data_IF_157446298225
#
_entry.id   IF_157446298225
#
_cell.length_a   1.000
_cell.length_b   1.000
_cell.length_c   1.000
_cell.angle_alpha   90.00
_cell.angle_beta   90.00
_cell.angle_gamma   90.00
#
_symmetry.space_group_name_H-M   'P 1'
#
loop_
_entity.id
_entity.type
_entity.pdbx_description
1 polymer ?
#
# COMPACT_ATOMS: atom_id res chain seq x y z
N UNK A 1 -0.61 -2.34 13.67
CA UNK A 1 -0.84 -1.01 13.47
C UNK A 1 -1.70 -0.70 12.09
N UNK A 2 -2.45 0.14 11.90
CA UNK A 2 -3.66 0.29 11.04
C UNK A 2 -3.61 1.70 10.67
N UNK A 3 -2.86 1.59 9.36
CA UNK A 3 -1.93 3.59 8.59
C UNK A 3 -3.80 3.65 7.06
N UNK A 4 -3.78 5.01 7.48
CA UNK A 4 -4.02 5.46 6.00
C UNK A 4 -2.67 5.62 5.00
N UNK A 5 -2.79 5.31 3.67
CA UNK A 5 -1.69 4.93 2.81
C UNK A 5 -2.27 5.85 1.51
N UNK A 6 -0.91 6.44 1.34
CA UNK A 6 -1.54 7.75 -0.61
C UNK A 6 -0.91 6.75 -0.98
N UNK A 7 -1.91 6.18 -2.32
CA UNK A 7 -1.32 5.93 -3.88
C UNK A 7 -1.35 7.01 -4.98
N UNK A 8 -1.14 6.53 -5.55
CA UNK A 8 -1.13 7.21 -7.36
C UNK A 8 -2.53 6.68 -8.19
N UNK A 9 -3.30 6.90 -9.21
CA UNK A 9 -4.91 6.01 -9.50
C UNK A 9 -4.17 5.44 -10.33
N UNK A 10 -3.13 5.12 -10.92
CA UNK A 10 -2.35 4.44 -12.01
C UNK A 10 -2.63 3.29 -10.87
N UNK A 11 -1.39 3.76 -9.86
CA UNK A 11 -1.00 1.83 -9.08
C UNK A 11 -2.02 1.37 -8.37
N UNK A 12 -3.17 2.18 -8.21
CA UNK A 12 -4.19 1.53 -7.31
C UNK A 12 -5.16 0.76 -8.54
N UNK A 13 -5.08 1.12 -9.84
CA UNK A 13 -5.39 0.55 -11.09
C UNK A 13 -4.96 -0.75 -11.40
N UNK A 14 -3.42 -0.86 -11.27
CA UNK A 14 -2.07 -2.21 -11.24
C UNK A 14 -2.67 -3.19 -10.38
N UNK A 15 -2.61 -2.50 -8.77
CA UNK A 15 -2.82 -3.22 -7.83
C UNK A 15 -4.21 -4.13 -7.88
N UNK A 16 -5.21 -3.34 -7.98
CA UNK A 16 -6.90 -3.96 -8.63
C UNK A 16 -6.39 -5.02 -9.82
N UNK A 17 -5.79 -4.56 -10.51
CA UNK A 17 -5.91 -5.74 -11.86
C UNK A 17 -4.70 -6.66 -11.52
N UNK A 18 -4.25 -7.00 -10.34
CA UNK A 18 -3.15 -8.19 -10.15
C UNK A 18 -1.95 -8.00 -10.71
N UNK A 19 -1.35 -6.92 -11.17
CA UNK A 19 -0.16 -6.21 -12.11
C UNK A 19 1.16 -6.30 -11.01
N UNK A 20 0.58 -5.08 -10.16
CA UNK A 20 1.36 -5.19 -9.10
C UNK A 20 1.28 -5.86 -7.79
N UNK A 21 2.23 -6.45 -7.34
CA UNK A 21 2.02 -7.38 -6.17
C UNK A 21 2.87 -7.12 -5.03
N UNK A 22 3.44 -6.51 -5.19
CA UNK A 22 4.45 -5.75 -3.66
C UNK A 22 4.46 -3.99 -3.43
N UNK A 23 3.63 -4.03 -2.89
CA UNK A 23 4.09 -2.46 -2.21
C UNK A 23 5.47 -1.63 -1.64
N UNK A 24 5.88 -0.65 -1.90
CA UNK A 24 7.39 -0.56 -1.83
C UNK A 24 7.00 0.83 -0.52
N UNK A 25 7.81 0.65 0.61
CA UNK A 25 8.22 1.75 1.24
C UNK A 25 9.38 2.07 1.78
N UNK A 26 9.42 3.30 2.07
CA UNK A 26 11.03 3.44 3.10
C UNK A 26 10.77 3.16 4.40
N UNK A 27 9.90 3.45 5.26
CA UNK A 27 9.20 2.99 6.36
C UNK A 27 7.88 2.45 6.22
N UNK A 28 7.51 1.25 6.58
CA UNK A 28 6.57 0.43 6.98
C UNK A 28 6.12 0.73 8.29
N UNK A 29 4.40 0.54 8.94
CA UNK A 29 4.28 0.62 10.19
C UNK A 29 4.59 -0.64 10.54
N UNK A 30 4.93 -0.80 12.07
CA UNK A 30 4.84 -2.11 12.84
C UNK A 30 3.60 -2.93 12.95
N UNK A 31 3.74 -4.62 12.55
CA UNK A 31 2.56 -5.49 12.67
C UNK A 31 1.59 -4.56 11.78
N UNK A 32 1.55 -4.44 10.57
CA UNK A 32 1.22 -3.66 9.68
C UNK A 32 0.12 -4.44 8.64
N UNK A 33 -0.73 -4.98 9.14
CA UNK A 33 -1.80 -5.90 8.21
C UNK A 33 -2.59 -5.92 7.23
N UNK A 34 -2.66 -4.57 7.01
CA UNK A 34 -3.78 -3.77 6.15
C UNK A 34 -3.91 -2.41 6.02
N UNK A 35 -3.76 -1.66 5.31
CA UNK A 35 -3.50 -0.20 5.15
C UNK A 35 -5.24 0.09 4.39
N UNK A 36 -5.95 1.49 4.58
CA UNK A 36 -6.68 2.28 3.52
C UNK A 36 -6.24 3.02 2.88
N UNK A 37 -6.60 2.73 1.68
CA UNK A 37 -5.87 3.08 0.58
C UNK A 37 -6.62 4.78 0.14
N UNK A 38 -5.69 5.56 0.38
CA UNK A 38 -6.41 7.16 -0.21
C UNK A 38 -5.48 6.98 -1.43
N UNK A 39 -6.72 7.18 -2.92
CA UNK A 39 -6.38 8.03 -3.80
C UNK A 39 -5.74 9.32 -3.90
N UNK A 40 -4.39 9.53 -4.73
CA UNK A 40 -4.39 10.75 -4.68
C UNK A 40 -5.19 11.34 -5.73
N UNK A 41 -4.82 12.53 -6.54
CA UNK A 41 -5.34 13.57 -7.67
C UNK A 41 -5.29 12.67 -8.41
N UNK A 42 -6.57 12.68 -9.49
CA UNK A 42 -7.49 13.43 -9.52
C UNK A 42 -8.82 12.96 -8.46
N UNK A 43 -8.66 11.70 -7.47
CA UNK A 43 -9.35 10.80 -6.99
C UNK A 43 -9.71 11.68 -5.79
N UNK A 44 -9.26 11.71 -5.12
CA UNK A 44 -8.98 12.23 -3.45
C UNK A 44 -10.13 11.69 -2.90
N UNK A 45 -9.97 10.57 -2.48
CA UNK A 45 -10.85 9.42 -1.42
C UNK A 45 -10.26 7.68 -1.00
N UNK A 46 -10.64 7.79 -0.39
CA UNK A 46 -10.14 6.12 0.35
C UNK A 46 -11.10 5.61 -0.17
N UNK A 47 -10.60 4.43 -1.08
CA UNK A 47 -11.17 3.53 -2.37
C UNK A 47 -11.00 1.91 -1.60
N UNK A 48 -9.72 1.53 -1.14
CA UNK A 48 -10.12 0.56 -1.03
C UNK A 48 -9.31 -0.12 0.62
N UNK A 49 -9.67 -0.98 0.79
CA UNK A 49 -8.21 -1.78 1.82
C UNK A 49 -7.74 -2.68 1.42
N UNK A 50 -5.97 -2.32 1.42
CA UNK A 50 -5.11 -3.25 0.71
C UNK A 50 -4.75 -3.95 2.14
N UNK A 51 -4.64 -5.44 2.01
CA UNK A 51 -3.82 -6.10 3.02
C UNK A 51 -2.37 -7.04 2.77
N UNK A 52 -1.96 -7.20 3.56
CA UNK A 52 -0.40 -7.24 3.25
C UNK A 52 0.03 -8.86 3.63
N UNK A 53 0.68 -9.19 2.73
CA UNK A 53 1.53 -10.76 3.17
C UNK A 53 2.77 -10.36 4.20
N UNK A 54 4.07 -11.23 3.62
CA UNK A 54 5.27 -11.59 4.23
C UNK A 54 5.68 -9.63 3.78
N UNK A 55 6.44 -8.84 4.74
CA UNK A 55 7.34 -8.12 4.84
C UNK A 55 8.74 -7.99 4.99
N UNK A 56 9.42 -7.60 3.63
CA UNK A 56 10.80 -7.97 3.22
C UNK A 56 11.36 -6.31 3.84
N UNK A 57 12.88 -6.95 4.02
CA UNK A 57 13.82 -5.70 3.85
C UNK A 57 14.51 -5.95 2.53
N UNK A 58 14.63 -4.98 1.97
CA UNK A 58 15.68 -4.98 0.67
C UNK A 58 16.96 -5.02 0.75
N UNK A 59 17.22 -4.71 2.04
CA UNK A 59 18.52 -5.20 1.98
C UNK A 59 18.77 -6.55 2.61
N UNK A 60 17.87 -7.64 2.58
CA UNK A 60 17.73 -9.06 2.86
C UNK A 60 17.34 -9.99 1.65
N UNK A 61 16.75 -9.14 1.11
CA UNK A 61 16.70 -9.74 -0.37
C UNK A 61 17.60 -9.17 -1.53
N UNK A 62 18.23 -8.70 -1.05
CA UNK A 62 19.57 -7.92 -1.57
C UNK A 62 20.81 -9.30 -1.60
N UNK A 63 20.69 -9.58 -0.29
CA UNK A 63 21.66 -10.95 -0.15
C UNK A 63 20.92 -12.58 -0.29
N UNK A 64 19.32 -12.61 -0.36
CA UNK A 64 18.99 -13.95 -0.69
C UNK A 64 18.87 -13.73 -2.74
N UNK A 65 18.86 -12.60 -3.08
CA UNK A 65 19.25 -12.95 -4.58
C UNK A 65 20.39 -12.28 -5.15
N UNK A 66 21.69 -12.56 -4.04
CA UNK A 66 23.12 -12.34 -5.13
C UNK A 66 23.49 -12.82 -6.24
N UNK A 67 23.00 -13.94 -6.35
CA UNK A 67 23.25 -14.44 -7.97
C UNK A 67 22.07 -14.51 -8.86
N UNK A 68 21.28 -13.24 -8.86
CA UNK A 68 20.75 -12.92 -9.44
C UNK A 68 21.03 -11.44 -10.55
N UNK A 69 21.48 -10.83 -11.01
CA UNK A 69 22.75 -9.51 -11.71
C UNK A 69 20.88 -8.97 -11.91
N UNK A 70 20.18 -8.89 -12.82
CA UNK A 70 19.26 -8.31 -12.73
C UNK A 70 18.18 -8.09 -11.77
N UNK A 71 17.96 -8.47 -10.99
CA UNK A 71 17.34 -8.34 -9.60
C UNK A 71 18.05 -7.61 -8.94
N UNK A 72 19.31 -7.65 -8.32
CA UNK A 72 20.60 -6.76 -7.66
C UNK A 72 20.40 -5.26 -8.37
N UNK A 73 20.52 -5.06 -9.70
CA UNK A 73 20.03 -3.65 -10.36
C UNK A 73 18.66 -3.35 -9.63
N UNK A 74 17.43 -3.79 -10.02
CA UNK A 74 16.42 -3.68 -9.29
C UNK A 74 16.08 -3.01 -8.22
N UNK A 75 17.00 -3.95 -7.13
CA UNK A 75 16.96 -3.68 -5.96
C UNK A 75 17.77 -2.40 -5.28
N UNK A 76 19.25 -2.59 -6.10
CA UNK A 76 20.15 -0.83 -5.59
C UNK A 76 19.51 0.35 -6.61
N UNK A 77 18.76 0.00 -7.31
CA UNK A 77 17.71 1.24 -7.68
C UNK A 77 16.89 1.44 -6.76
N UNK A 78 16.22 0.63 -6.14
CA UNK A 78 14.98 1.09 -5.29
C UNK A 78 15.83 1.56 -3.68
N UNK A 79 17.12 1.05 -3.61
CA UNK A 79 17.65 1.27 -2.29
C UNK A 79 18.02 3.14 -2.50
N UNK A 80 18.40 3.49 -3.73
CA UNK A 80 19.72 4.55 -3.73
C UNK A 80 18.68 5.28 -4.23
N UNK A 81 17.83 5.24 -5.37
CA UNK A 81 17.00 6.20 -6.27
C UNK A 81 15.89 6.56 -5.96
N UNK A 82 14.68 5.46 -5.63
CA UNK A 82 13.48 5.81 -4.53
C UNK A 82 13.70 5.74 -3.19
N UNK A 83 14.95 5.38 -2.43
CA UNK A 83 14.82 5.36 -1.38
C UNK A 83 13.68 4.36 -0.59
N UNK A 84 13.68 3.60 -1.17
CA UNK A 84 12.82 2.31 -0.35
C UNK A 84 13.55 1.42 0.49
N UNK A 85 12.95 0.41 1.18
CA UNK A 85 13.75 -0.19 2.59
C UNK A 85 12.86 -1.39 2.61
N UNK A 86 11.94 -1.38 2.17
CA UNK A 86 10.73 -2.60 2.50
C UNK A 86 9.77 -2.81 1.68
N UNK A 87 9.10 -4.44 1.07
CA UNK A 87 8.76 -4.15 0.07
C UNK A 87 7.68 -5.58 0.74
N UNK A 88 6.25 -5.10 0.83
CA UNK A 88 5.27 -5.79 1.69
C UNK A 88 4.50 -6.67 0.68
N UNK A 89 4.22 -7.53 0.46
CA UNK A 89 3.53 -8.68 -0.21
C UNK A 89 1.80 -8.08 0.10
N UNK A 90 1.00 -7.69 -1.26
CA UNK A 90 0.17 -7.73 -1.54
C UNK A 90 -0.47 -8.96 -1.34
N UNK A 91 -1.44 -9.39 -0.74
CA UNK A 91 -1.67 -10.64 -0.46
C UNK A 91 -3.13 -10.31 -0.37
N UNK A 92 -4.18 -9.61 -0.45
CA UNK A 92 -5.32 -8.50 -0.99
C UNK A 92 -5.63 -8.11 -1.37
N UNK A 93 -6.82 -7.14 -1.85
CA UNK A 93 -7.61 -5.72 -2.66
C UNK A 93 -8.98 -5.74 -1.94
N UNK A 94 -9.67 -5.20 -1.10
CA UNK A 94 -11.00 -4.90 -1.08
C UNK A 94 -11.62 -3.60 -1.37
N UNK A 95 -11.98 -3.39 -2.71
CA UNK A 95 -12.79 -2.07 -3.01
C UNK A 95 -14.05 -1.69 -1.71
N UNK A 96 -13.96 -0.46 -1.57
CA UNK A 96 -14.95 0.21 -0.53
C UNK A 96 -15.60 0.92 -1.44
N UNK A 97 -16.57 1.39 -1.06
CA UNK A 97 -17.15 2.99 -1.88
C UNK A 97 -16.62 3.99 -1.36
N UNK A 98 -15.82 4.94 -2.51
CA UNK A 98 -15.10 6.12 -1.70
C UNK A 98 -15.90 6.76 -0.90
N UNK A 99 -14.41 6.88 0.48
CA UNK A 99 -15.01 8.61 1.31
C UNK A 99 -14.15 9.50 0.87
N UNK A 100 -15.26 10.59 -0.03
CA UNK A 100 -14.13 11.41 -0.35
C UNK A 100 -13.12 12.14 0.64
N UNK A 101 -12.77 13.44 -0.08
CA UNK A 101 -11.66 14.30 0.79
C UNK A 101 -12.69 15.08 1.69
N UNK A 102 -13.64 15.78 0.50
CA UNK A 102 -14.82 16.39 1.51
C UNK A 102 -15.42 15.62 2.31
N UNK A 103 -15.58 14.26 2.36
CA UNK A 103 -16.35 13.84 3.68
C UNK A 103 -15.89 13.42 4.55
N UNK A 104 -14.26 13.37 4.51
CA UNK A 104 -13.26 13.09 5.40
C UNK A 104 -12.93 14.56 6.46
N UNK A 105 -13.21 15.62 5.19
CA UNK A 105 -12.75 17.30 6.24
C UNK A 105 -14.02 17.56 6.82
N UNK A 106 -15.41 17.17 6.66
CA UNK A 106 -16.30 18.11 7.43
C UNK A 106 -16.42 16.95 8.37
N UNK A 107 -15.98 15.45 8.53
CA UNK A 107 -16.28 14.88 9.74
C UNK A 107 -15.65 14.65 10.73
N UNK A 108 -14.08 14.88 10.04
CA UNK A 108 -12.81 15.09 11.12
C UNK A 108 -12.21 16.79 10.38
N UNK A 109 -12.31 17.48 11.30
CA UNK A 109 -11.98 18.79 11.37
C UNK A 109 -10.33 18.32 10.85
N UNK A 110 -9.66 19.30 10.37
CA UNK A 110 -8.28 19.28 10.15
C UNK A 110 -8.08 18.20 8.98
N UNK A 111 -8.44 17.11 8.80
CA UNK A 111 -7.89 15.88 8.03
C UNK A 111 -7.03 16.61 6.77
N UNK A 112 -5.65 16.21 6.65
CA UNK A 112 -4.80 16.10 5.81
C UNK A 112 -4.71 15.04 5.34
N UNK A 113 -4.66 14.64 3.80
CA UNK A 113 -4.42 13.69 2.84
C UNK A 113 -2.85 13.37 3.41
N UNK A 114 -2.92 12.12 3.66
CA UNK A 114 -0.75 11.69 4.15
C UNK A 114 -0.20 11.56 3.04
N UNK A 115 1.17 12.17 3.16
CA UNK A 115 2.09 12.12 2.23
C UNK A 115 2.93 10.52 2.11
N UNK A 116 2.63 10.21 3.10
CA UNK A 116 3.08 8.69 2.54
C UNK A 116 2.07 7.86 3.49
N UNK A 117 2.22 8.07 4.58
CA UNK A 117 0.74 7.32 5.57
C UNK A 117 0.39 7.94 6.78
N UNK A 118 -0.97 7.98 6.96
CA UNK A 118 -1.14 8.59 8.43
C UNK A 118 -1.28 7.55 9.44
N UNK A 119 -0.69 7.38 11.08
CA UNK A 119 -1.64 6.08 11.41
C UNK A 119 -2.95 6.66 12.29
N UNK A 120 -3.49 5.41 12.22
CA UNK A 120 -5.25 6.00 12.62
C UNK A 120 -5.30 5.29 14.53
N UNK A 121 -3.90 4.86 15.13
CA UNK A 121 -3.90 4.61 16.18
C UNK A 121 -3.76 5.99 16.94
N UNK A 122 -3.26 7.40 16.05
CA UNK A 122 -2.98 8.51 16.37
C UNK A 122 -3.76 9.41 16.65
N UNK A 123 -4.96 8.86 15.63
CA UNK A 123 -6.05 9.76 15.25
C UNK A 123 -7.70 8.59 15.70
N UNK A 124 -7.81 9.13 16.96
CA UNK A 124 -9.66 8.40 16.97
C UNK A 124 -10.56 8.69 16.44
N UNK A 125 -10.37 10.06 16.34
CA UNK A 125 -11.82 10.41 15.63
C UNK A 125 -11.75 9.85 13.93
N UNK A 126 -10.56 9.82 13.27
CA UNK A 126 -10.48 9.53 12.11
C UNK A 126 -10.66 7.82 12.13
N UNK A 127 -10.13 7.37 12.55
CA UNK A 127 -10.42 5.68 12.66
C UNK A 127 -12.11 5.40 13.07
N UNK A 128 -12.29 5.84 13.97
CA UNK A 128 -13.73 5.65 13.97
C UNK A 128 -15.10 6.02 13.16
N UNK A 129 -14.55 7.24 12.27
CA UNK A 129 -15.46 7.91 11.32
C UNK A 129 -15.30 6.51 10.04
N UNK A 130 -13.63 6.37 9.37
CA UNK A 130 -13.41 5.43 8.19
C UNK A 130 -14.44 3.86 8.71
N UNK A 131 -13.90 3.63 9.96
CA UNK A 131 -14.42 2.10 10.35
C UNK A 131 -16.02 1.89 9.84
N UNK A 132 -16.83 3.15 10.54
CA UNK A 132 -17.84 3.55 10.63
C UNK A 132 -18.55 3.70 9.07
N UNK A 133 -17.95 4.03 8.36
CA UNK A 133 -18.26 4.40 7.02
C UNK A 133 -17.94 3.62 6.20
N UNK A 134 -16.80 2.87 6.23
CA UNK A 134 -16.49 1.34 5.28
C UNK A 134 -17.54 0.89 4.83
N UNK A 135 -17.67 0.39 3.06
CA UNK A 135 -19.31 -0.23 2.36
C UNK A 135 -17.85 -1.06 1.58
N UNK A 136 -17.52 -2.28 2.33
CA UNK A 136 -16.93 -3.33 0.95
C UNK A 136 -18.05 -3.24 -0.67
N UNK A 137 -17.39 -3.42 -1.56
CA UNK A 137 -17.92 -3.33 -2.74
C UNK A 137 -17.40 -4.33 -3.85
N UNK A 138 -18.12 -5.01 -4.38
CA UNK A 138 -17.42 -5.95 -5.21
C UNK A 138 -16.65 -6.98 -3.78
N UNK A 139 -16.14 -8.39 -4.95
CA UNK A 139 -15.52 -9.43 -4.37
C UNK A 139 -14.25 -8.99 -3.84
N UNK A 140 -13.52 -9.39 -2.63
CA UNK A 140 -12.20 -9.49 -2.59
C UNK A 140 -11.38 -10.15 -3.12
N UNK A 141 -10.28 -9.14 -3.94
CA UNK A 141 -9.77 -9.57 -4.96
C UNK A 141 -8.12 -10.23 -4.03
N UNK A 142 -8.09 -11.20 -4.12
CA UNK A 142 -6.68 -12.34 -3.47
C UNK A 142 -5.79 -12.64 -4.77
N UNK A 143 -4.47 -12.33 -4.25
CA UNK A 143 -3.42 -12.60 -5.00
C UNK A 143 -2.66 -13.91 -5.24
N UNK A 144 -2.39 -14.46 -5.89
CA UNK A 144 -1.47 -16.11 -5.65
C UNK A 144 -0.38 -15.89 -5.32
N UNK A 145 0.53 -16.33 -4.45
CA UNK A 145 2.02 -16.33 -4.36
C UNK A 145 3.09 -17.12 -5.08
N UNK A 146 2.31 -18.12 -5.91
CA UNK A 146 2.96 -19.69 -6.29
C UNK A 146 4.01 -18.92 -6.94
N UNK A 147 4.28 -17.67 -7.37
CA UNK A 147 5.40 -17.20 -8.71
C UNK A 147 5.55 -15.89 -8.53
N UNK A 148 5.75 -15.13 -7.03
CA UNK A 148 5.70 -13.76 -7.52
C UNK A 148 7.11 -13.60 -7.28
N UNK A 149 7.69 -14.42 -7.21
CA UNK A 149 9.23 -13.91 -6.53
C UNK A 149 10.10 -15.14 -7.61
N UNK A 150 11.24 -14.75 -8.54
CA UNK A 150 12.10 -13.16 -8.36
C UNK A 150 11.30 -12.06 -9.13
N UNK A 151 10.32 -12.05 -10.20
CA UNK A 151 9.89 -11.43 -11.12
C UNK A 151 9.46 -9.91 -10.47
N UNK A 152 8.75 -10.12 -9.60
CA UNK A 152 8.28 -8.88 -9.17
C UNK A 152 9.23 -8.02 -8.38
N UNK A 153 10.17 -8.46 -7.64
CA UNK A 153 11.06 -7.40 -6.68
C UNK A 153 12.03 -6.52 -7.79
N UNK A 154 11.41 -5.75 -6.81
CA UNK A 154 11.78 -3.82 -7.57
C UNK A 154 11.46 -4.33 -9.25
N UNK A 155 10.42 -4.67 -9.51
CA UNK A 155 9.56 -4.33 -10.65
C UNK A 155 9.64 -2.81 -11.24
N UNK A 156 9.31 -1.95 -11.74
CA UNK A 156 8.57 -1.10 -11.90
C UNK A 156 7.60 -1.25 -13.05
N UNK A 157 6.15 -0.23 -12.52
CA UNK A 157 5.17 -0.52 -13.14
C UNK A 157 4.63 0.89 -13.92
#
# INVERSE_FOLDING_TARGET
MTPVMSFWPKIYDKIVDQIKLVEYRRIFPKDCKMAYMYISKPVKAICAIIYFGKIHSLYDWQQEFIDYPEIQLRIKRSLEKENYRYGAEISAIQKIKPISLEELRNSVPNFVAPQSYLLLENNYELKKYIERNTLCTGQLIKNDFMSIFPEHICKRY
#
